data_IF_634015006542
#
_entry.id   IF_634015006542
#
_cell.length_a   1.000
_cell.length_b   1.000
_cell.length_c   1.000
_cell.angle_alpha   90.00
_cell.angle_beta   90.00
_cell.angle_gamma   90.00
#
_symmetry.space_group_name_H-M   'P 1'
#
loop_
_entity.id
_entity.type
_entity.pdbx_description
1 polymer ?
#
# COMPACT_ATOMS: atom_id res chain seq x y z
N UNK A 1 10.79 -18.09 -7.60
CA UNK A 1 11.05 -18.24 -5.53
C UNK A 1 12.24 -17.27 -5.29
N UNK A 2 13.28 -16.50 -5.84
CA UNK A 2 13.76 -15.74 -4.96
C UNK A 2 13.54 -14.50 -4.04
N UNK A 3 12.23 -14.18 -4.24
CA UNK A 3 12.43 -13.08 -3.58
C UNK A 3 11.13 -13.11 -2.04
N UNK A 4 10.72 -14.46 -2.62
CA UNK A 4 9.51 -15.11 -1.62
C UNK A 4 10.88 -16.12 -0.46
N UNK A 5 11.73 -16.21 -0.83
CA UNK A 5 13.12 -17.01 0.31
C UNK A 5 13.41 -16.06 0.95
N UNK A 6 13.98 -14.55 0.16
CA UNK A 6 14.24 -13.44 1.05
C UNK A 6 13.09 -13.01 1.76
N UNK A 7 11.81 -13.05 1.58
CA UNK A 7 10.93 -12.45 2.32
C UNK A 7 10.78 -13.44 3.78
N UNK A 8 10.38 -14.92 3.39
CA UNK A 8 10.51 -16.12 4.32
C UNK A 8 12.00 -15.78 5.21
N UNK A 9 12.94 -15.24 5.17
CA UNK A 9 14.14 -15.53 5.85
C UNK A 9 14.29 -14.02 6.62
N UNK A 10 13.54 -13.39 5.85
CA UNK A 10 13.43 -11.56 7.43
C UNK A 10 12.32 -12.00 7.68
N UNK A 11 11.19 -12.95 7.43
CA UNK A 11 10.28 -13.18 8.64
C UNK A 11 10.71 -13.79 9.93
N UNK A 12 11.45 -15.25 9.45
CA UNK A 12 11.90 -15.88 9.85
C UNK A 12 13.25 -15.37 11.49
N UNK A 13 13.72 -14.63 10.61
CA UNK A 13 14.65 -13.45 11.64
C UNK A 13 14.00 -12.74 12.39
N UNK A 14 12.84 -12.11 12.31
CA UNK A 14 12.44 -11.28 13.07
C UNK A 14 11.74 -11.97 14.32
N UNK A 15 10.71 -13.11 14.06
CA UNK A 15 10.57 -14.04 15.24
C UNK A 15 11.44 -14.34 16.00
N UNK A 16 12.45 -14.92 15.45
CA UNK A 16 13.98 -15.33 16.11
C UNK A 16 14.30 -14.56 17.30
N UNK A 17 14.26 -12.41 16.24
CA UNK A 17 14.67 -11.38 17.33
C UNK A 17 13.91 -11.30 18.26
N UNK A 18 12.27 -11.64 18.32
CA UNK A 18 11.08 -11.23 19.11
C UNK A 18 10.00 -12.26 19.19
N UNK A 19 10.00 -13.33 19.68
CA UNK A 19 8.84 -14.18 19.81
C UNK A 19 7.61 -13.86 19.88
N UNK A 20 7.13 -12.74 20.59
CA UNK A 20 6.39 -12.32 21.27
C UNK A 20 5.41 -11.19 20.40
N UNK A 21 6.09 -10.86 19.11
CA UNK A 21 5.88 -10.22 18.54
C UNK A 21 5.28 -10.38 17.54
N UNK A 22 4.38 -10.28 16.69
CA UNK A 22 4.02 -10.63 15.07
C UNK A 22 4.72 -10.00 13.85
N UNK A 23 5.55 -10.66 13.55
CA UNK A 23 6.38 -9.92 11.92
C UNK A 23 5.93 -9.11 11.01
N UNK A 24 5.82 -8.23 10.90
CA UNK A 24 5.65 -7.20 9.92
C UNK A 24 6.63 -7.27 8.45
N UNK A 25 6.61 -8.11 7.22
CA UNK A 25 7.22 -7.86 6.34
C UNK A 25 6.58 -7.30 5.07
N UNK A 26 7.00 -6.50 4.09
CA UNK A 26 6.92 -5.67 2.83
C UNK A 26 7.81 -6.26 1.80
N UNK A 27 6.98 -6.95 0.68
CA UNK A 27 8.30 -7.59 -0.06
C UNK A 27 7.33 -7.20 -1.99
N UNK A 28 8.03 -6.77 -2.68
CA UNK A 28 7.89 -6.26 -4.17
C UNK A 28 8.32 -7.48 -4.81
N UNK A 29 8.91 -8.52 -4.88
CA UNK A 29 8.90 -9.83 -5.41
C UNK A 29 8.26 -10.87 -4.51
N UNK A 30 7.85 -11.68 -5.28
CA UNK A 30 6.99 -12.80 -4.31
C UNK A 30 6.34 -14.03 -5.39
N UNK A 31 6.23 -15.47 -4.97
CA UNK A 31 5.45 -16.47 -5.69
C UNK A 31 4.65 -16.77 -4.62
N UNK A 32 3.94 -17.90 -5.59
CA UNK A 32 2.64 -18.98 -4.39
C UNK A 32 3.05 -19.34 -3.25
N UNK A 33 2.21 -18.62 -1.82
CA UNK A 33 3.04 -18.83 -1.04
C UNK A 33 3.23 -17.95 -0.47
N UNK A 34 3.60 -16.50 -0.78
CA UNK A 34 3.99 -15.32 -0.11
C UNK A 34 3.70 -14.88 1.04
N UNK A 35 2.33 -14.81 0.78
CA UNK A 35 1.49 -14.75 1.84
C UNK A 35 1.49 -15.05 2.86
N UNK A 36 2.25 -16.33 3.52
CA UNK A 36 2.17 -16.63 4.67
C UNK A 36 3.37 -15.95 5.47
N UNK A 37 4.34 -15.35 4.78
CA UNK A 37 5.86 -14.28 5.67
C UNK A 37 6.05 -12.64 5.05
N UNK A 38 4.83 -12.11 4.46
CA UNK A 38 4.92 -10.49 3.72
C UNK A 38 4.06 -10.19 3.14
N UNK A 39 3.22 -8.68 3.46
CA UNK A 39 2.51 -8.47 2.37
C UNK A 39 3.22 -7.92 1.18
N UNK A 40 2.43 -7.08 -0.03
CA UNK A 40 2.85 -7.27 -1.64
C UNK A 40 2.71 -5.98 -1.53
N UNK A 41 2.60 -4.84 -1.81
CA UNK A 41 2.93 -3.87 -2.86
C UNK A 41 2.66 -3.95 -4.56
N UNK A 42 2.17 -3.31 -5.32
CA UNK A 42 2.09 -3.55 -6.77
C UNK A 42 3.35 -2.88 -7.88
N UNK A 43 4.34 -2.70 -6.34
CA UNK A 43 5.37 -2.15 -7.57
C UNK A 43 5.45 -0.35 -7.74
N UNK A 44 6.19 0.16 -8.54
CA UNK A 44 6.68 1.37 -8.86
C UNK A 44 5.16 2.07 -9.49
N UNK A 45 3.90 2.47 -9.47
CA UNK A 45 3.35 3.21 -10.11
C UNK A 45 3.15 4.46 -10.33
N UNK A 46 2.47 5.43 -11.72
CA UNK A 46 2.56 5.99 -12.15
C UNK A 46 1.24 7.25 -11.61
N UNK A 47 1.48 8.48 -10.95
CA UNK A 47 1.09 9.39 -10.43
C UNK A 47 -0.37 10.22 -11.54
N UNK A 48 -1.19 9.24 -11.74
CA UNK A 48 -1.86 9.25 -13.18
C UNK A 48 -3.66 8.25 -12.85
N UNK A 49 -4.33 8.60 -13.19
CA UNK A 49 -5.84 8.02 -13.59
C UNK A 49 -5.98 6.51 -13.77
N UNK A 50 -5.15 6.44 -14.63
CA UNK A 50 -5.03 4.99 -15.40
C UNK A 50 -4.39 4.27 -14.30
N UNK A 51 -3.34 4.57 -13.33
CA UNK A 51 -2.91 3.91 -12.96
C UNK A 51 -3.76 3.42 -11.73
N UNK A 52 -4.42 4.53 -11.06
CA UNK A 52 -5.40 4.57 -9.92
C UNK A 52 -6.43 3.55 -9.97
N UNK A 53 -6.76 3.59 -11.60
CA UNK A 53 -7.70 2.78 -12.01
C UNK A 53 -7.69 1.51 -11.91
N UNK A 54 -6.25 0.92 -12.67
CA UNK A 54 -5.77 -0.36 -12.59
C UNK A 54 -5.50 -1.22 -11.35
N UNK A 55 -5.07 -0.01 -10.36
CA UNK A 55 -4.86 -0.53 -9.12
C UNK A 55 -5.88 -1.19 -8.32
N UNK A 56 -7.11 -1.22 -8.61
CA UNK A 56 -8.44 -2.36 -8.25
C UNK A 56 -8.15 -3.44 -8.66
N UNK A 57 -8.13 -3.37 -9.92
CA UNK A 57 -8.16 -4.89 -10.49
C UNK A 57 -6.95 -5.55 -10.14
N UNK A 58 -5.78 -4.81 -10.20
CA UNK A 58 -4.27 -5.70 -9.76
C UNK A 58 -4.96 -5.96 -8.46
N UNK A 59 -5.61 -5.27 -7.58
CA UNK A 59 -5.25 -5.87 -6.38
C UNK A 59 -6.13 -7.22 -5.84
N UNK A 60 -7.49 -6.56 -6.31
CA UNK A 60 -8.26 -7.91 -6.16
C UNK A 60 -7.71 -9.43 -7.22
N UNK A 61 -6.86 -9.25 -8.25
CA UNK A 61 -6.56 -10.65 -8.87
C UNK A 61 -5.07 -10.93 -7.84
N UNK A 62 -4.47 -10.82 -7.36
CA UNK A 62 -3.68 -10.81 -6.09
C UNK A 62 -4.33 -11.71 -5.14
N UNK A 63 -5.50 -11.09 -4.24
CA UNK A 63 -6.05 -11.72 -3.40
C UNK A 63 -7.43 -12.71 -4.13
N UNK A 64 -6.98 -12.54 -5.43
CA UNK A 64 -8.00 -14.31 -5.46
C UNK A 64 -6.75 -15.22 -5.85
N UNK A 65 -5.55 -14.79 -6.13
CA UNK A 65 -4.56 -15.44 -6.45
C UNK A 65 -3.52 -15.98 -5.16
N UNK A 66 -4.16 -15.73 -3.97
CA UNK A 66 -4.05 -15.99 -2.66
C UNK A 66 -2.85 -15.35 -1.74
N UNK A 67 -2.46 -13.85 -2.67
CA UNK A 67 -2.12 -12.75 -1.88
C UNK A 67 -2.72 -11.57 -1.36
N UNK A 68 -3.78 -11.71 -0.47
CA UNK A 68 -4.80 -11.00 0.25
C UNK A 68 -4.94 -9.55 0.52
N UNK A 69 -3.33 -9.94 1.34
CA UNK A 69 -2.61 -8.47 1.92
C UNK A 69 -1.56 -8.13 1.10
N UNK A 70 -2.32 -7.08 0.44
CA UNK A 70 -2.01 -6.56 -0.86
C UNK A 70 -2.45 -4.92 -1.21
N UNK A 71 -1.59 -3.93 -1.86
CA UNK A 71 -1.91 -2.72 -2.07
C UNK A 71 -0.66 -1.46 -3.01
N UNK A 72 -1.21 -0.84 -3.43
CA UNK A 72 -0.70 0.16 -4.69
C UNK A 72 0.24 1.24 -3.47
N UNK A 73 1.05 1.81 -3.94
CA UNK A 73 1.22 3.30 -3.42
C UNK A 73 0.12 4.77 -3.74
N UNK A 74 -0.65 5.23 -2.82
CA UNK A 74 -1.28 5.86 -3.12
C UNK A 74 -0.73 7.32 -3.03
N UNK A 75 -1.40 7.85 -4.23
CA UNK A 75 -1.22 9.32 -4.75
C UNK A 75 0.09 8.98 -6.05
N UNK A 76 0.22 7.70 -6.29
CA UNK A 76 1.42 6.97 -7.43
C UNK A 76 2.29 7.47 -6.83
N UNK A 77 3.66 6.27 -6.69
CA UNK A 77 4.90 6.72 -6.92
C UNK A 77 5.93 7.70 -7.70
N UNK A 78 5.11 7.24 -9.04
CA UNK A 78 6.21 8.17 -10.27
C UNK A 78 5.68 9.15 -10.42
N UNK A 79 6.19 10.74 -10.75
CA UNK A 79 5.54 11.64 -11.03
C UNK A 79 4.66 12.28 -9.93
N UNK A 80 4.03 13.63 -9.97
CA UNK A 80 3.62 14.40 -9.22
C UNK A 80 1.98 14.04 -9.80
N UNK A 81 1.00 14.23 -8.59
CA UNK A 81 -0.12 14.01 -8.38
C UNK A 81 -0.82 15.22 -8.55
N UNK A 82 -2.06 14.94 -9.10
CA UNK A 82 -2.63 16.71 -8.62
C UNK A 82 -3.58 16.68 -7.69
N UNK A 83 -3.98 17.70 -6.48
CA UNK A 83 -4.74 17.61 -5.33
C UNK A 83 -6.30 16.91 -5.72
N UNK A 84 -6.59 16.54 -7.03
CA UNK A 84 -8.18 16.09 -7.71
C UNK A 84 -7.49 14.40 -7.46
N UNK A 85 -6.11 13.98 -7.93
CA UNK A 85 -6.30 12.76 -8.30
C UNK A 85 -5.71 11.96 -6.87
N UNK A 86 -4.78 12.99 -6.06
CA UNK A 86 -4.42 12.51 -4.68
C UNK A 86 -5.66 11.99 -3.57
N UNK A 87 -7.03 13.41 -3.75
CA UNK A 87 -8.04 12.74 -3.12
C UNK A 87 -9.24 11.70 -3.25
N UNK A 88 -8.38 11.65 -4.48
CA UNK A 88 -9.55 10.34 -5.31
C UNK A 88 -8.59 9.07 -4.78
N UNK A 89 -7.28 9.27 -4.54
CA UNK A 89 -6.52 7.91 -4.22
C UNK A 89 -6.63 7.58 -2.33
N UNK A 90 -6.52 8.53 -1.57
CA UNK A 90 -7.08 8.71 -0.62
C UNK A 90 -8.74 8.24 0.21
N UNK A 91 -9.06 7.83 -0.87
CA UNK A 91 -10.81 7.34 -0.56
C UNK A 91 -10.33 6.26 -1.14
N UNK A 92 -10.08 5.40 -2.28
CA UNK A 92 -10.05 4.52 -3.02
C UNK A 92 -8.94 3.61 -1.96
N UNK A 93 -7.90 4.28 -1.46
CA UNK A 93 -6.85 3.94 -0.96
C UNK A 93 -6.80 3.09 0.05
N UNK A 94 -7.53 3.84 0.99
CA UNK A 94 -7.71 3.33 2.32
C UNK A 94 -8.82 2.00 2.01
N UNK A 95 -9.65 1.61 1.35
CA UNK A 95 -10.28 0.41 1.19
C UNK A 95 -9.28 -0.66 0.71
N UNK A 96 -7.90 -0.30 0.46
CA UNK A 96 -6.94 -1.44 -0.05
C UNK A 96 -6.60 -2.42 1.55
N UNK A 97 -6.24 -3.45 1.51
CA UNK A 97 -5.61 -4.63 2.31
C UNK A 97 -4.53 -4.21 3.24
N UNK A 98 -3.52 -3.40 1.89
CA UNK A 98 -2.59 -2.73 2.53
C UNK A 98 -2.81 -1.26 1.67
N UNK A 99 -2.20 -0.37 3.37
CA UNK A 99 -2.52 1.21 2.51
C UNK A 99 -1.35 1.94 2.73
N UNK A 100 -0.24 2.45 1.71
CA UNK A 100 0.48 3.16 2.31
C UNK A 100 0.25 4.55 1.31
N UNK A 101 0.96 5.61 1.43
CA UNK A 101 1.59 6.79 0.72
C UNK A 101 3.06 6.77 0.37
N UNK A 102 3.26 6.31 -0.53
CA UNK A 102 4.47 6.32 -1.15
C UNK A 102 4.99 7.28 -2.39
N UNK A 103 6.20 8.41 -2.60
CA UNK A 103 6.50 8.49 -3.80
C UNK A 103 8.34 8.93 -4.14
N UNK A 104 8.87 8.71 -5.08
CA UNK A 104 10.31 8.87 -5.39
C UNK A 104 10.59 9.79 -4.93
N UNK A 105 12.16 10.20 -5.05
CA UNK A 105 12.81 11.33 -5.02
C UNK A 105 12.63 11.99 -6.10
N UNK A 106 12.85 13.68 -6.04
CA UNK A 106 12.31 14.87 -6.44
C UNK A 106 11.02 14.93 -7.49
N UNK A 107 9.94 14.56 -6.57
CA UNK A 107 8.79 14.62 -6.80
C UNK A 107 8.04 15.71 -5.84
N UNK A 108 7.32 16.37 -6.05
CA UNK A 108 6.68 17.01 -4.72
C UNK A 108 5.92 16.43 -3.53
N UNK A 109 6.26 17.35 -2.65
CA UNK A 109 5.49 16.15 -1.53
C UNK A 109 4.41 15.52 -1.66
N UNK A 110 3.81 14.43 -1.28
CA UNK A 110 2.78 13.76 -1.55
C UNK A 110 1.80 13.53 -0.09
N UNK A 111 2.20 14.09 0.82
CA UNK A 111 1.62 14.07 2.07
C UNK A 111 0.33 14.59 2.38
N UNK A 112 -0.74 14.07 2.59
CA UNK A 112 -2.18 14.76 2.69
C UNK A 112 -2.13 16.00 2.55
N UNK A 113 -1.73 16.50 4.11
CA UNK A 113 -1.55 18.27 3.86
C UNK A 113 -1.18 19.38 2.86
N UNK A 114 -0.33 18.29 1.84
CA UNK A 114 0.22 19.38 0.81
C UNK A 114 -0.44 19.44 -0.20
N UNK A 115 -1.36 18.75 -0.84
CA UNK A 115 -2.57 19.17 -1.16
C UNK A 115 -3.69 20.21 -1.31
N UNK A 116 -3.30 21.12 -0.26
CA UNK A 116 -4.46 21.83 0.61
C UNK A 116 -5.62 21.71 1.39
N UNK A 117 -6.34 22.42 2.21
CA UNK A 117 -6.98 22.36 3.13
C UNK A 117 -8.18 21.27 2.49
N UNK A 118 -9.15 20.90 1.92
CA UNK A 118 -9.62 20.22 1.03
C UNK A 118 -9.42 18.91 1.17
N UNK A 119 -8.30 18.50 0.56
CA UNK A 119 -8.19 17.56 0.33
C UNK A 119 -7.21 16.89 1.78
N UNK A 120 -6.49 17.31 2.92
CA UNK A 120 -6.37 17.39 3.69
C UNK A 120 -7.84 16.74 4.93
N UNK A 121 -8.89 17.56 4.66
CA UNK A 121 -10.21 17.46 5.32
C UNK A 121 -10.26 15.74 4.81
N UNK A 122 -10.26 15.53 3.80
CA UNK A 122 -11.22 14.69 3.08
C UNK A 122 -10.33 13.64 3.63
N UNK A 123 -9.09 13.49 3.28
CA UNK A 123 -8.25 12.40 3.90
C UNK A 123 -8.19 12.34 5.21
N UNK A 124 -8.35 13.23 6.25
CA UNK A 124 -8.68 13.21 7.72
C UNK A 124 -9.65 12.34 8.09
N UNK A 125 -11.10 12.66 7.09
CA UNK A 125 -12.21 11.97 7.20
C UNK A 125 -12.39 10.50 6.77
N UNK A 126 -11.49 9.95 5.99
CA UNK A 126 -11.16 8.32 5.48
C UNK A 126 -10.09 7.86 6.10
N UNK A 127 -9.09 8.63 6.50
CA UNK A 127 -8.18 7.55 7.40
C UNK A 127 -9.06 7.54 8.82
N UNK A 128 -10.00 8.29 9.57
CA UNK A 128 -11.03 8.17 10.92
C UNK A 128 -12.09 7.05 10.74
N UNK A 129 -12.41 6.95 9.46
CA UNK A 129 -13.18 5.95 8.91
C UNK A 129 -12.76 4.72 8.51
N UNK A 130 -11.57 4.24 8.09
CA UNK A 130 -10.53 3.38 8.06
C UNK A 130 -10.23 2.40 9.46
N UNK A 131 -9.98 3.08 10.41
CA UNK A 131 -9.48 2.74 11.64
C UNK A 131 -11.16 2.54 12.38
N UNK A 132 -12.11 3.14 12.77
CA UNK A 132 -13.42 2.96 12.90
C UNK A 132 -13.85 1.11 12.31
N UNK A 133 -13.81 1.14 10.95
CA UNK A 133 -14.22 -0.50 10.33
C UNK A 133 -13.03 -1.52 10.85
N UNK A 134 -11.50 -1.50 11.17
CA UNK A 134 -10.47 -2.03 11.36
C UNK A 134 -10.62 -2.62 12.65
N UNK A 135 -11.22 -1.93 13.70
CA UNK A 135 -10.44 -2.01 15.24
C UNK A 135 -11.78 -2.85 15.51
N UNK A 136 -12.82 -3.28 15.08
CA UNK A 136 -13.91 -4.23 15.55
C UNK A 136 -13.55 -5.82 15.48
#
# INVERSE_FOLDING_TARGET
VYGMLMARSTYEGMKLADKDKRPFVLTRAGFIGSQRYAATWTGDNVSNWEHLHMSISMVLQLGLSGQPFSGPDIGGFAGNATPRLFGRWMGIGAMFPFCRGHTETDTIDHEPWSFGEEVLFCSSVVIIAFFCFKLE
#
